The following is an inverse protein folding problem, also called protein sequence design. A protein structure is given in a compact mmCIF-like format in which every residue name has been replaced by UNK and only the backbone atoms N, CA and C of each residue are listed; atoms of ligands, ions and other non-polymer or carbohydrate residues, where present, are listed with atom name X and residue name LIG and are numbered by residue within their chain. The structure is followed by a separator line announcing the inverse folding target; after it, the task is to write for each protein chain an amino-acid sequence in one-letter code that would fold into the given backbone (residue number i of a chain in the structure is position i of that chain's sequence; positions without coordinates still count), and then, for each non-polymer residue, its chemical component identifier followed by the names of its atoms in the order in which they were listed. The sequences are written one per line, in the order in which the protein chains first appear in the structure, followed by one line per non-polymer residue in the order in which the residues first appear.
data_IF_158433507873
#
_entry.id   IF_158433507873
#
_cell.length_a   1.000
_cell.length_b   1.000
_cell.length_c   1.000
_cell.angle_alpha   90.00
_cell.angle_beta   90.00
_cell.angle_gamma   90.00
#
_symmetry.space_group_name_H-M   'P 1'
#
loop_
_entity.id
_entity.type
_entity.pdbx_description
1 polymer ?
#
# COMPACT_ATOMS: atom_id res chain seq x y z
N UNK A 1 -33.64 -41.89 -52.37
CA UNK A 1 -34.17 -40.97 -52.47
C UNK A 1 -34.75 -40.82 -50.84
N UNK A 2 -34.37 -40.14 -50.01
CA UNK A 2 -33.47 -39.39 -49.65
C UNK A 2 -33.28 -39.54 -48.29
N UNK A 3 -32.28 -40.53 -47.57
CA UNK A 3 -31.67 -40.33 -45.97
C UNK A 3 -32.50 -39.07 -45.67
N UNK A 4 -32.61 -38.98 -44.27
CA UNK A 4 -32.25 -37.71 -43.51
C UNK A 4 -32.08 -38.65 -41.78
N UNK A 5 -31.00 -38.77 -41.41
CA UNK A 5 -30.72 -39.49 -40.12
C UNK A 5 -30.42 -37.57 -38.97
N UNK A 6 -31.40 -37.75 -37.78
CA UNK A 6 -30.72 -36.53 -37.10
C UNK A 6 -31.27 -36.54 -36.08
N UNK A 7 -31.27 -37.69 -35.09
CA UNK A 7 -31.80 -37.65 -34.44
C UNK A 7 -30.97 -37.16 -32.78
N UNK A 8 -31.26 -35.74 -32.58
CA UNK A 8 -30.83 -35.30 -31.56
C UNK A 8 -30.78 -35.40 -29.84
N UNK A 9 -29.89 -36.21 -29.64
CA UNK A 9 -29.84 -36.64 -28.30
C UNK A 9 -30.15 -35.50 -27.42
N UNK A 10 -30.60 -35.85 -26.57
CA UNK A 10 -30.74 -34.88 -24.88
C UNK A 10 -29.38 -34.15 -24.31
N UNK A 11 -28.96 -33.30 -24.29
CA UNK A 11 -27.47 -32.93 -23.17
C UNK A 11 -28.08 -33.08 -22.31
N UNK A 12 -27.51 -33.99 -21.23
CA UNK A 12 -27.72 -33.79 -20.08
C UNK A 12 -26.91 -32.84 -19.70
N UNK A 13 -27.23 -31.85 -18.91
CA UNK A 13 -26.85 -30.31 -18.00
C UNK A 13 -25.87 -30.94 -16.67
N UNK A 14 -25.06 -30.46 -16.96
CA UNK A 14 -24.38 -31.11 -15.68
C UNK A 14 -23.93 -30.19 -14.75
N UNK A 15 -24.32 -30.88 -13.04
CA UNK A 15 -24.53 -30.34 -12.18
C UNK A 15 -23.94 -29.12 -12.03
N UNK A 16 -24.67 -27.87 -11.45
CA UNK A 16 -24.16 -26.64 -11.00
C UNK A 16 -23.77 -27.06 -9.86
N UNK A 17 -22.18 -26.43 -10.19
CA UNK A 17 -21.16 -26.38 -8.56
C UNK A 17 -21.89 -25.94 -8.04
N UNK A 18 -22.34 -26.06 -6.84
CA UNK A 18 -22.71 -25.62 -5.49
C UNK A 18 -21.56 -24.41 -5.04
N UNK A 19 -22.40 -23.45 -4.90
CA UNK A 19 -21.21 -21.91 -4.17
C UNK A 19 -20.52 -22.86 -3.22
N UNK A 20 -18.99 -22.79 -3.53
CA UNK A 20 -18.14 -23.05 -2.29
C UNK A 20 -18.20 -21.98 -1.18
N UNK A 21 -18.51 -22.41 -0.04
CA UNK A 21 -18.81 -22.00 1.51
C UNK A 21 -17.51 -20.97 1.32
N UNK A 22 -17.56 -19.31 0.96
CA UNK A 22 -16.35 -18.34 1.64
C UNK A 22 -15.68 -18.95 2.92
N UNK A 23 -14.66 -19.85 3.51
CA UNK A 23 -14.24 -19.64 4.62
C UNK A 23 -14.69 -18.60 5.62
N UNK A 24 -14.89 -17.96 6.91
CA UNK A 24 -14.71 -17.18 7.47
C UNK A 24 -13.73 -16.52 7.44
N UNK A 25 -13.28 -15.04 7.08
CA UNK A 25 -12.19 -14.43 7.50
C UNK A 25 -11.39 -14.89 8.56
N UNK A 26 -10.26 -15.42 8.36
CA UNK A 26 -8.99 -15.72 9.30
C UNK A 26 -8.89 -14.68 10.22
N UNK A 27 -8.61 -14.69 11.32
CA UNK A 27 -8.17 -13.32 12.45
C UNK A 27 -6.84 -13.43 12.69
N UNK A 28 -6.37 -12.33 12.51
CA UNK A 28 -5.00 -12.19 12.94
C UNK A 28 -4.61 -12.99 14.76
N UNK A 29 -3.45 -13.56 14.57
CA UNK A 29 -3.24 -14.57 15.60
C UNK A 29 -1.71 -14.94 16.31
N UNK A 30 -1.48 -14.55 17.46
CA UNK A 30 -0.25 -14.61 18.15
C UNK A 30 0.41 -16.11 18.32
N UNK A 31 -0.20 -17.03 16.81
CA UNK A 31 -0.04 -17.89 16.87
C UNK A 31 1.88 -18.49 16.79
N UNK A 32 2.13 -17.37 15.60
CA UNK A 32 3.40 -17.67 14.96
C UNK A 32 4.40 -17.10 15.83
N UNK A 33 4.11 -16.04 16.26
CA UNK A 33 5.30 -15.29 17.45
C UNK A 33 5.64 -16.14 18.29
N UNK A 34 4.39 -17.05 19.06
CA UNK A 34 4.32 -18.24 19.85
C UNK A 34 5.37 -19.66 19.68
N UNK A 35 5.05 -19.82 18.38
CA UNK A 35 6.04 -20.99 17.61
C UNK A 35 7.24 -20.77 17.77
N UNK A 36 7.87 -19.42 17.49
CA UNK A 36 9.15 -19.14 17.79
C UNK A 36 9.67 -19.08 19.28
N UNK A 37 8.94 -17.80 19.87
CA UNK A 37 9.07 -18.12 21.65
C UNK A 37 9.69 -19.39 21.93
N UNK A 38 8.56 -20.36 21.38
CA UNK A 38 9.18 -22.06 21.93
C UNK A 38 10.02 -22.60 21.45
N UNK A 39 10.56 -21.63 20.26
CA UNK A 39 12.09 -22.05 19.59
C UNK A 39 12.99 -21.55 19.98
N UNK A 40 13.15 -20.44 21.05
CA UNK A 40 13.59 -19.88 21.74
C UNK A 40 14.23 -18.43 20.63
N UNK A 41 13.55 -18.03 19.57
CA UNK A 41 13.61 -16.95 19.18
C UNK A 41 12.49 -15.67 19.43
N UNK A 42 13.38 -14.83 20.43
CA UNK A 42 12.72 -13.67 21.09
C UNK A 42 13.68 -13.05 21.19
N UNK A 43 13.50 -11.52 21.05
CA UNK A 43 12.42 -11.45 20.42
C UNK A 43 12.14 -11.08 19.07
N UNK A 44 10.57 -11.29 19.03
CA UNK A 44 10.13 -11.26 17.68
C UNK A 44 9.20 -10.17 17.07
N UNK A 45 9.25 -9.25 16.05
CA UNK A 45 8.48 -8.53 15.50
C UNK A 45 7.62 -8.55 14.68
N UNK A 46 7.02 -7.53 14.35
CA UNK A 46 5.60 -7.40 13.30
C UNK A 46 5.91 -6.03 12.55
N UNK A 47 5.94 -5.59 11.22
CA UNK A 47 6.00 -4.82 10.91
C UNK A 47 5.17 -4.47 9.81
N UNK A 48 5.29 -3.66 9.24
CA UNK A 48 3.62 -2.85 8.47
C UNK A 48 3.90 -1.45 7.67
N UNK A 49 3.27 -0.95 6.80
CA UNK A 49 3.58 0.48 6.44
C UNK A 49 1.70 0.82 5.82
N UNK A 50 1.79 2.60 6.82
CA UNK A 50 0.34 2.74 5.75
C UNK A 50 1.21 4.27 4.65
N UNK A 51 0.38 4.36 3.96
CA UNK A 51 0.07 5.77 3.10
C UNK A 51 0.76 5.38 1.57
N UNK A 52 0.91 3.98 1.12
CA UNK A 52 1.48 3.49 -0.13
C UNK A 52 0.61 4.37 -0.96
N UNK A 53 -0.55 3.97 -1.52
CA UNK A 53 -1.50 5.05 -2.44
C UNK A 53 -1.71 6.74 -2.57
N UNK A 54 -1.78 6.91 -0.99
CA UNK A 54 -1.90 8.94 -1.33
C UNK A 54 -1.27 9.61 -2.36
N UNK A 55 -1.84 10.21 -3.11
CA UNK A 55 -1.44 11.57 -4.18
C UNK A 55 -0.52 12.23 -3.07
N UNK A 56 -0.74 12.39 -1.83
CA UNK A 56 -0.18 13.60 -0.59
C UNK A 56 0.55 12.70 0.96
N UNK A 57 1.23 13.23 0.91
CA UNK A 57 2.04 12.93 2.25
C UNK A 57 2.79 11.65 2.80
N UNK A 58 3.27 11.70 3.87
CA UNK A 58 4.17 10.55 3.67
C UNK A 58 3.68 9.26 3.64
N UNK A 59 4.94 8.15 3.74
CA UNK A 59 4.50 6.81 4.22
C UNK A 59 4.78 6.64 5.83
N UNK A 60 4.35 5.78 6.08
CA UNK A 60 4.45 5.61 7.69
C UNK A 60 4.54 4.43 7.85
N UNK A 61 6.06 3.98 8.40
CA UNK A 61 6.30 2.47 9.06
C UNK A 61 6.04 2.50 10.39
N UNK A 62 5.67 0.80 10.85
CA UNK A 62 5.81 0.89 12.42
C UNK A 62 6.33 -0.46 12.08
N UNK A 63 6.72 -0.71 13.36
CA UNK A 63 7.56 -1.91 13.69
C UNK A 63 7.13 -1.90 15.25
N UNK A 64 6.57 -3.47 15.47
CA UNK A 64 5.72 -3.62 17.12
C UNK A 64 5.94 -5.20 17.73
N UNK A 65 6.83 -4.91 18.93
CA UNK A 65 6.99 -6.22 19.89
C UNK A 65 6.20 -6.40 20.68
N UNK A 66 5.08 -6.84 20.58
CA UNK A 66 4.06 -7.39 21.29
C UNK A 66 4.58 -8.25 22.82
N UNK A 67 4.17 -7.85 23.76
CA UNK A 67 4.34 -8.50 25.27
C UNK A 67 3.26 -9.26 25.22
N UNK A 68 3.87 -10.90 25.52
CA UNK A 68 2.97 -12.19 25.45
C UNK A 68 1.54 -12.01 26.46
N UNK A 69 2.58 -11.70 27.69
CA UNK A 69 1.79 -11.38 28.83
C UNK A 69 0.71 -10.32 29.15
N UNK A 70 0.86 -9.04 28.06
CA UNK A 70 -0.01 -7.86 28.11
C UNK A 70 -0.43 -7.75 26.72
N UNK A 71 -0.60 -8.95 25.86
CA UNK A 71 -1.39 -8.54 24.62
C UNK A 71 -2.83 -7.78 24.52
N UNK A 72 -3.41 -6.99 23.79
CA UNK A 72 -4.14 -6.11 24.10
C UNK A 72 -5.17 -6.79 23.21
N UNK A 73 -6.51 -7.21 24.01
CA UNK A 73 -7.55 -8.49 23.07
C UNK A 73 -8.16 -6.88 22.07
N UNK A 74 -8.62 -7.61 21.09
CA UNK A 74 -9.22 -6.72 20.14
C UNK A 74 -8.44 -6.56 18.84
N UNK A 75 -7.39 -6.64 18.77
CA UNK A 75 -6.42 -6.61 17.20
C UNK A 75 -6.41 -7.03 16.23
N UNK A 76 -6.93 -6.88 15.16
CA UNK A 76 -7.02 -7.53 13.90
C UNK A 76 -6.74 -6.42 12.83
N UNK A 77 -6.73 -6.60 11.36
CA UNK A 77 -6.49 -5.54 10.32
C UNK A 77 -6.75 -4.39 10.51
N UNK A 78 -6.41 -3.27 10.73
CA UNK A 78 -6.40 -1.94 10.63
C UNK A 78 -8.04 -1.48 10.05
N UNK A 79 -8.13 -2.03 8.64
CA UNK A 79 -9.19 -1.91 7.86
C UNK A 79 -10.62 -2.67 7.93
N UNK A 80 -10.30 -3.51 9.30
CA UNK A 80 -11.66 -3.74 9.74
C UNK A 80 -12.05 -3.17 10.65
N UNK A 81 -11.30 -2.18 11.88
CA UNK A 81 -11.51 -1.56 12.53
C UNK A 81 -12.13 -0.76 12.62
N UNK A 82 -13.05 0.19 13.29
CA UNK A 82 -13.39 1.57 13.03
C UNK A 82 -12.78 2.66 13.73
N UNK A 83 -12.21 3.55 12.88
CA UNK A 83 -11.42 4.79 13.42
C UNK A 83 -11.28 5.19 15.21
N UNK A 84 -12.56 4.65 15.70
CA UNK A 84 -12.22 5.29 17.45
C UNK A 84 -11.72 4.04 18.10
N UNK A 85 -12.08 2.69 17.41
CA UNK A 85 -11.42 0.94 17.86
C UNK A 85 -9.65 1.31 17.39
N UNK A 86 -9.16 1.63 16.64
CA UNK A 86 -7.76 2.24 16.20
C UNK A 86 -7.40 2.66 17.48
N UNK A 87 -7.91 4.11 17.58
CA UNK A 87 -7.14 4.93 18.43
C UNK A 87 -7.12 4.16 19.77
N UNK A 88 -8.27 3.34 20.37
CA UNK A 88 -8.20 2.96 21.83
C UNK A 88 -7.16 1.34 21.35
N UNK A 89 -7.02 0.97 20.80
CA UNK A 89 -5.89 0.09 20.47
C UNK A 89 -4.57 0.16 19.80
N UNK A 90 -4.45 1.80 19.82
CA UNK A 90 -3.10 2.36 19.51
C UNK A 90 -2.62 2.57 21.07
N UNK A 91 -3.31 3.48 21.94
CA UNK A 91 -3.15 4.25 22.87
C UNK A 91 -2.45 2.31 23.80
N UNK A 92 -3.28 1.58 23.73
CA UNK A 92 -3.41 0.34 24.51
C UNK A 92 -2.15 -0.72 23.81
N UNK A 93 -1.48 -0.38 22.38
CA UNK A 93 -0.64 -1.15 21.93
C UNK A 93 0.75 -0.12 22.27
N UNK A 94 1.01 0.69 22.48
CA UNK A 94 2.04 1.84 23.02
C UNK A 94 1.97 1.42 24.23
N UNK A 95 1.32 1.40 25.23
CA UNK A 95 1.26 1.34 26.64
C UNK A 95 1.61 -0.16 27.06
N UNK A 96 1.87 -1.04 26.53
CA UNK A 96 1.84 -3.32 26.54
C UNK A 96 3.42 -3.28 25.90
N UNK A 97 3.03 -2.77 24.89
CA UNK A 97 4.33 -3.22 23.49
C UNK A 97 5.49 -2.50 23.41
N UNK A 98 6.95 -3.31 23.08
CA UNK A 98 7.57 -2.24 21.86
C UNK A 98 6.96 -1.53 21.13
N UNK A 99 7.32 -0.51 20.10
CA UNK A 99 7.17 0.08 19.26
C UNK A 99 7.58 1.12 18.81
N UNK A 100 7.60 1.37 17.95
CA UNK A 100 8.75 2.37 16.94
C UNK A 100 8.32 2.69 15.51
N UNK A 101 8.30 3.97 15.24
CA UNK A 101 7.69 4.34 14.09
C UNK A 101 8.54 4.86 12.96
N UNK A 102 8.45 5.29 11.89
CA UNK A 102 9.39 5.72 10.89
C UNK A 102 8.73 6.37 9.45
N UNK A 103 8.89 7.42 9.44
CA UNK A 103 8.30 8.32 8.53
C UNK A 103 9.64 8.69 7.07
N UNK A 104 9.04 8.62 5.64
CA UNK A 104 9.47 8.21 4.35
C UNK A 104 8.53 9.78 4.16
N UNK A 105 9.03 10.98 4.26
CA UNK A 105 8.48 12.18 3.28
C UNK A 105 8.05 12.00 1.99
N UNK A 106 7.75 12.71 1.41
CA UNK A 106 7.54 13.14 -0.12
C UNK A 106 8.71 13.29 -0.71
N UNK A 107 9.40 13.88 -0.08
CA UNK A 107 10.79 14.42 -1.15
C UNK A 107 11.58 12.73 -1.28
N UNK A 108 11.37 12.24 0.07
CA UNK A 108 12.06 10.71 -0.11
C UNK A 108 11.92 9.76 -1.14
N UNK A 109 10.37 9.81 -1.65
CA UNK A 109 8.84 8.96 -2.16
C UNK A 109 9.61 9.44 -3.71
N UNK A 110 9.85 10.66 -3.68
CA UNK A 110 10.32 11.14 -5.02
C UNK A 110 11.83 11.33 -5.38
N UNK A 111 12.59 10.82 -4.92
CA UNK A 111 14.36 10.32 -4.58
C UNK A 111 14.01 9.47 -5.19
N UNK A 112 13.27 8.56 -4.48
CA UNK A 112 13.61 6.62 -4.36
C UNK A 112 12.66 5.82 -4.88
N UNK A 113 11.25 6.36 -5.25
CA UNK A 113 10.53 5.63 -5.78
C UNK A 113 9.34 5.23 -4.55
N UNK A 114 8.13 5.37 -4.88
CA UNK A 114 7.14 4.59 -3.72
C UNK A 114 7.75 3.14 -3.06
N UNK A 115 8.23 2.41 -3.73
CA UNK A 115 8.63 0.74 -3.40
C UNK A 115 9.36 0.80 -2.72
N UNK A 116 10.79 1.85 -2.92
CA UNK A 116 12.07 1.85 -2.23
C UNK A 116 12.37 2.86 -0.89
N UNK A 117 11.61 3.52 -0.96
CA UNK A 117 11.02 4.74 -0.05
C UNK A 117 10.18 3.90 1.19
N UNK A 118 9.57 2.80 1.18
CA UNK A 118 8.86 2.03 2.05
C UNK A 118 9.32 1.08 2.46
N UNK A 119 10.43 0.69 1.58
CA UNK A 119 11.23 -0.57 2.24
C UNK A 119 12.40 0.19 2.94
N UNK A 120 12.27 1.68 3.19
CA UNK A 120 13.40 2.46 3.69
C UNK A 120 12.96 2.53 4.97
N UNK A 121 11.24 2.92 5.26
CA UNK A 121 10.70 3.10 6.13
C UNK A 121 10.60 2.04 7.12
N UNK A 122 10.22 0.68 6.60
CA UNK A 122 10.16 -0.53 7.21
C UNK A 122 11.64 -0.73 8.10
N UNK A 123 12.49 -0.99 7.53
CA UNK A 123 14.05 -0.96 7.77
C UNK A 123 14.19 -0.27 8.88
N UNK A 124 14.05 1.70 9.01
CA UNK A 124 14.10 2.59 9.81
C UNK A 124 13.12 1.95 11.02
N UNK A 125 12.02 1.28 10.93
CA UNK A 125 11.28 1.17 12.13
C UNK A 125 11.85 0.09 12.70
N UNK A 126 12.15 -1.27 12.07
CA UNK A 126 12.57 -2.60 12.82
C UNK A 126 13.87 -2.06 13.89
N UNK A 127 14.93 -1.12 13.05
CA UNK A 127 16.19 -0.81 13.57
C UNK A 127 15.39 0.18 14.30
N UNK A 128 14.76 0.99 14.69
CA UNK A 128 14.55 1.85 15.97
C UNK A 128 13.84 1.42 16.93
N UNK A 129 13.50 -0.35 17.02
CA UNK A 129 13.26 -0.74 18.41
C UNK A 129 13.76 -0.99 19.20
N UNK A 130 13.12 -0.35 20.65
CA UNK A 130 14.34 -0.41 22.00
C UNK A 130 15.19 -1.55 22.05
N UNK A 131 14.47 -2.83 22.09
CA UNK A 131 15.42 -4.02 21.88
C UNK A 131 15.27 -4.30 20.28
N UNK A 132 16.60 -5.04 20.08
CA UNK A 132 16.98 -5.69 18.82
C UNK A 132 16.05 -7.03 18.17
N UNK A 133 14.94 -6.94 17.08
CA UNK A 133 14.73 -8.25 17.26
C UNK A 133 15.74 -9.56 16.69
N UNK A 134 15.24 -10.65 17.06
CA UNK A 134 15.98 -11.85 16.53
C UNK A 134 15.46 -12.15 14.93
N UNK A 135 13.94 -12.16 15.07
CA UNK A 135 13.20 -12.04 13.61
C UNK A 135 11.94 -11.22 13.50
N UNK A 136 11.53 -10.82 12.48
CA UNK A 136 10.91 -9.79 11.96
C UNK A 136 10.04 -10.55 11.12
N UNK A 137 8.64 -10.20 11.22
CA UNK A 137 7.65 -10.36 10.10
C UNK A 137 7.20 -9.11 9.12
N UNK A 138 7.26 -9.30 8.10
CA UNK A 138 7.26 -8.48 7.67
C UNK A 138 5.51 -8.32 6.26
N UNK A 139 4.91 -7.37 6.36
CA UNK A 139 3.14 -7.50 5.54
C UNK A 139 3.68 -7.21 4.13
N UNK A 140 3.73 -7.92 3.34
CA UNK A 140 3.89 -8.07 1.66
C UNK A 140 4.83 -8.90 1.51
N UNK A 141 5.27 -8.80 0.28
CA UNK A 141 6.44 -9.92 -0.12
C UNK A 141 7.96 -9.66 -0.56
N UNK A 142 8.12 -8.96 0.16
CA UNK A 142 10.04 -8.15 -0.12
C UNK A 142 10.06 -8.07 1.36
N UNK A 143 11.49 -8.84 1.61
CA UNK A 143 11.99 -8.72 2.67
C UNK A 143 12.93 -7.54 2.90
N UNK A 144 13.43 -7.52 4.37
CA UNK A 144 13.97 -6.38 4.81
C UNK A 144 15.68 -6.98 4.98
N UNK A 145 16.25 -5.71 4.37
CA UNK A 145 17.63 -5.91 4.18
C UNK A 145 18.41 -5.51 5.60
N UNK A 146 17.94 -6.75 6.49
CA UNK A 146 18.38 -6.21 8.11
C UNK A 146 19.06 -6.78 8.76
N UNK A 147 19.77 -6.62 10.04
CA UNK A 147 20.33 -8.00 10.63
C UNK A 147 19.76 -9.07 11.76
N UNK A 148 18.68 -8.71 11.71
CA UNK A 148 17.82 -9.74 12.37
C UNK A 148 17.38 -10.61 11.15
N UNK A 149 17.04 -11.90 11.53
CA UNK A 149 15.72 -12.96 10.34
C UNK A 149 14.44 -11.73 9.79
N UNK A 150 14.07 -11.86 8.66
CA UNK A 150 13.01 -11.69 8.01
C UNK A 150 12.25 -12.55 7.47
N UNK A 151 10.78 -12.22 7.53
CA UNK A 151 10.18 -13.44 6.80
C UNK A 151 8.96 -12.48 6.51
N UNK A 152 8.80 -12.03 5.13
CA UNK A 152 7.91 -11.44 4.56
C UNK A 152 6.29 -12.52 4.38
N UNK A 153 5.25 -11.58 4.54
CA UNK A 153 4.10 -12.49 4.57
C UNK A 153 3.08 -11.93 4.17
N UNK A 154 2.82 -11.94 2.66
CA UNK A 154 1.42 -11.47 2.32
C UNK A 154 0.17 -11.64 2.88
N UNK A 155 -0.42 -10.41 2.96
CA UNK A 155 -1.78 -10.02 3.88
C UNK A 155 -1.42 -10.54 5.49
N UNK A 156 -0.26 -10.04 5.91
CA UNK A 156 0.39 -10.63 7.48
C UNK A 156 -0.69 -9.51 8.28
N UNK A 157 -1.14 -8.37 8.17
CA UNK A 157 -2.14 -7.93 8.97
C UNK A 157 -3.46 -9.01 9.10
N UNK A 158 -4.00 -9.60 8.39
CA UNK A 158 -4.89 -10.41 8.48
C UNK A 158 -4.51 -11.82 9.56
N UNK A 159 -3.18 -12.00 9.54
CA UNK A 159 -2.89 -13.51 9.64
C UNK A 159 -1.98 -13.30 10.72
N UNK A 160 -1.03 -12.34 11.48
CA UNK A 160 -0.06 -12.41 12.46
C UNK A 160 -0.44 -11.16 13.22
N UNK A 161 -0.36 -11.67 14.19
CA UNK A 161 -0.89 -10.28 15.41
C UNK A 161 -0.08 -9.37 15.45
N UNK A 162 1.18 -9.74 15.65
CA UNK A 162 2.14 -8.22 15.62
C UNK A 162 2.17 -7.20 14.38
N UNK A 163 1.99 -8.05 13.06
CA UNK A 163 1.70 -7.11 12.06
C UNK A 163 0.69 -6.34 12.21
N UNK A 164 -0.16 -6.95 12.31
CA UNK A 164 -1.68 -6.24 12.76
C UNK A 164 -1.61 -5.31 13.89
N UNK A 165 -1.03 -5.52 14.83
CA UNK A 165 -0.46 -4.33 15.68
C UNK A 165 0.13 -3.02 15.26
N UNK A 166 1.37 -3.25 14.40
CA UNK A 166 1.98 -2.63 13.31
C UNK A 166 1.11 -1.85 12.23
N UNK A 167 0.14 -2.17 11.74
CA UNK A 167 -0.70 -1.62 10.97
C UNK A 167 -1.28 -0.73 11.63
N UNK A 168 -2.17 -1.09 12.77
CA UNK A 168 -2.67 0.20 13.20
C UNK A 168 -1.92 1.12 14.07
N UNK A 169 -0.41 1.02 14.58
CA UNK A 169 0.49 2.33 14.35
C UNK A 169 0.67 2.99 13.81
N UNK A 170 1.08 2.22 12.07
CA UNK A 170 1.11 3.25 11.45
C UNK A 170 0.12 3.72 10.61
N UNK A 171 -0.95 3.19 11.26
CA UNK A 171 -2.28 3.57 10.39
C UNK A 171 -3.04 5.12 10.89
N UNK A 172 -2.80 4.70 12.37
CA UNK A 172 -3.07 5.60 13.19
C UNK A 172 -2.28 6.91 13.18
N UNK A 173 -1.08 7.05 13.48
CA UNK A 173 -0.09 7.59 13.22
C UNK A 173 -0.23 8.59 11.83
N UNK A 174 -0.20 7.90 10.70
CA UNK A 174 -0.16 8.80 9.53
C UNK A 174 -1.74 9.45 9.56
N UNK A 175 -2.94 9.06 9.91
CA UNK A 175 -4.15 9.77 9.66
C UNK A 175 -4.18 11.16 10.55
N UNK A 176 -3.25 10.85 12.37
CA UNK A 176 -2.81 12.16 12.44
C UNK A 176 -2.15 13.00 12.11
N UNK A 177 -0.79 12.78 11.41
CA UNK A 177 0.07 13.56 10.71
C UNK A 177 -0.91 14.44 9.53
N UNK A 178 -1.92 13.91 8.34
CA UNK A 178 -2.47 13.96 7.42
C UNK A 178 -3.62 15.31 7.74
N UNK A 179 -4.02 15.05 9.57
CA UNK A 179 -4.91 15.91 9.91
C UNK A 179 -4.27 17.01 10.47
N UNK A 180 -2.98 16.76 11.04
CA UNK A 180 -2.15 18.03 11.31
C UNK A 180 -2.02 18.87 9.63
N UNK A 181 -1.58 18.57 8.79
CA UNK A 181 -0.98 18.82 7.10
C UNK A 181 -2.15 19.73 6.56
N UNK A 182 -3.74 19.01 7.13
CA UNK A 182 -4.86 19.91 6.61
C UNK A 182 -4.94 21.28 7.17
N UNK A 183 -4.07 21.21 8.18
CA UNK A 183 -4.25 22.82 9.03
C UNK A 183 -3.20 24.16 8.33
N UNK A 184 -2.09 23.26 8.05
CA UNK A 184 -0.74 23.70 7.24
C UNK A 184 -1.23 23.93 5.65
N UNK A 185 -2.04 23.16 4.77
CA UNK A 185 -2.70 23.14 3.87
C UNK A 185 -3.94 23.28 3.72
N UNK A 186 -4.61 24.49 4.13
CA UNK A 186 -6.15 24.50 4.03
C UNK A 186 -6.51 24.51 2.63
N UNK A 187 -8.07 23.57 2.41
CA UNK A 187 -8.78 23.78 1.27
C UNK A 187 -8.68 22.09 0.52
N UNK A 188 -7.60 21.36 0.57
CA UNK A 188 -7.22 20.03 0.44
C UNK A 188 -7.86 19.22 0.61
N UNK A 189 -8.69 18.85 1.69
CA UNK A 189 -9.62 18.39 2.55
C UNK A 189 -8.95 17.01 2.81
N UNK A 190 -7.12 17.12 3.45
CA UNK A 190 -6.55 16.04 4.33
C UNK A 190 -6.82 15.35 5.43
N UNK A 191 -7.32 16.53 5.94
CA UNK A 191 -8.26 15.43 7.26
C UNK A 191 -9.20 14.27 7.02
N UNK A 192 -10.30 14.36 5.85
CA UNK A 192 -11.20 13.10 5.34
C UNK A 192 -10.38 12.29 4.44
N UNK A 193 -9.79 12.57 3.57
CA UNK A 193 -9.12 11.82 2.43
C UNK A 193 -8.03 11.24 2.79
N UNK A 194 -7.18 11.73 3.59
CA UNK A 194 -5.72 11.41 3.66
C UNK A 194 -4.35 11.28 2.92
N UNK A 195 -5.18 12.49 1.97
CA UNK A 195 -4.46 12.01 1.01
C UNK A 195 -4.59 11.64 -0.96
N UNK A 196 -5.60 10.43 0.14
CA UNK A 196 -5.96 9.30 -1.30
C UNK A 196 -6.61 9.87 -2.65
N UNK A 197 -6.09 10.22 -3.99
CA UNK A 197 -6.94 9.98 -5.05
C UNK A 197 -8.05 10.19 -5.10
N UNK A 198 -9.46 11.06 -4.29
CA UNK A 198 -10.48 11.10 -4.65
C UNK A 198 -11.23 12.29 -5.15
N UNK A 199 -12.31 12.51 -5.82
CA UNK A 199 -12.59 13.49 -6.32
C UNK A 199 -12.54 14.44 -5.49
N UNK A 200 -12.90 14.97 -4.42
CA UNK A 200 -12.39 16.42 -3.49
C UNK A 200 -10.74 16.68 -3.95
N UNK A 201 -10.03 15.27 -3.86
CA UNK A 201 -8.79 15.67 -3.49
C UNK A 201 -8.40 16.08 -5.02
N UNK A 202 -8.50 15.81 -6.29
CA UNK A 202 -8.31 16.17 -7.16
C UNK A 202 -9.01 17.39 -7.95
N UNK A 203 -10.11 17.90 -7.15
CA UNK A 203 -10.63 19.24 -7.34
C UNK A 203 -9.46 20.05 -7.12
N UNK A 204 -9.19 19.90 -5.62
CA UNK A 204 -8.99 21.01 -4.56
C UNK A 204 -6.89 21.22 -5.19
N UNK A 205 -6.68 19.71 -6.07
CA UNK A 205 -5.23 19.96 -6.46
C UNK A 205 -5.72 20.46 -8.14
N UNK A 206 -6.67 20.65 -8.91
CA UNK A 206 -7.10 21.68 -9.85
C UNK A 206 -6.92 22.62 -9.57
N UNK A 207 -7.46 22.90 -8.49
CA UNK A 207 -8.11 24.52 -8.58
C UNK A 207 -6.74 25.01 -7.54
N UNK A 208 -5.76 24.78 -6.72
CA UNK A 208 -5.12 25.06 -6.14
C UNK A 208 -3.67 25.17 -6.30
N UNK A 209 -3.25 24.01 -7.02
CA UNK A 209 -1.80 23.38 -7.52
C UNK A 209 -1.01 22.56 -6.65
N UNK A 210 -0.05 21.65 -7.11
CA UNK A 210 0.45 20.66 -6.13
C UNK A 210 1.11 21.63 -5.10
N UNK A 211 0.95 21.11 -3.55
CA UNK A 211 2.22 21.64 -2.42
C UNK A 211 3.27 20.76 -2.47
N UNK A 212 4.28 21.11 -1.65
CA UNK A 212 5.45 20.62 -1.13
C UNK A 212 5.19 19.15 -0.70
N UNK A 213 4.32 18.78 0.01
CA UNK A 213 3.72 17.48 0.68
C UNK A 213 2.86 16.67 -0.50
N UNK A 214 2.51 17.11 -1.48
CA UNK A 214 2.33 15.77 -3.10
C UNK A 214 3.58 15.32 -3.50
N UNK A 215 3.51 14.35 -3.74
CA UNK A 215 3.99 13.32 -4.31
C UNK A 215 4.74 13.28 -6.14
N UNK A 216 6.05 14.17 -6.32
CA UNK A 216 5.77 15.30 -7.73
C UNK A 216 5.62 14.30 -8.65
N UNK A 217 6.01 13.00 -8.64
CA UNK A 217 6.04 12.20 -9.93
C UNK A 217 4.77 11.19 -10.08
N UNK A 218 3.74 11.21 -9.00
CA UNK A 218 2.47 10.75 -9.41
C UNK A 218 1.67 11.49 -10.13
N UNK A 219 0.94 10.45 -11.53
CA UNK A 219 0.84 10.92 -12.41
C UNK A 219 -0.54 12.25 -12.10
N UNK A 220 -1.45 12.26 -11.03
CA UNK A 220 -2.36 13.58 -11.24
C UNK A 220 -2.09 14.40 -10.39
N UNK A 221 -0.04 14.88 -10.10
CA UNK A 221 0.05 15.52 -9.39
C UNK A 221 0.93 16.30 -10.13
N UNK A 222 1.77 15.43 -11.34
CA UNK A 222 2.32 15.83 -12.43
C UNK A 222 1.49 16.79 -13.48
N UNK A 223 0.43 16.37 -14.02
CA UNK A 223 -0.79 17.31 -14.11
C UNK A 223 -1.24 18.43 -13.56
N UNK A 224 -1.49 18.41 -12.42
CA UNK A 224 -1.51 19.40 -11.90
C UNK A 224 -0.31 20.61 -12.07
N UNK A 225 0.64 20.42 -11.47
CA UNK A 225 1.94 21.29 -11.57
C UNK A 225 2.10 21.49 -12.90
N UNK A 226 1.68 20.80 -14.12
CA UNK A 226 2.40 21.66 -15.33
C UNK A 226 0.97 22.54 -15.50
N UNK A 227 -0.20 22.43 -15.32
CA UNK A 227 -1.64 23.18 -15.81
C UNK A 227 -0.39 25.07 -14.92
N UNK A 228 -0.49 25.05 -13.42
CA UNK A 228 -0.75 25.91 -12.12
C UNK A 228 1.10 26.59 -12.80
N UNK A 229 1.82 25.38 -13.03
CA UNK A 229 3.64 26.26 -13.18
C UNK A 229 3.70 25.66 -14.46
N UNK A 230 3.58 26.23 -15.89
CA UNK A 230 3.89 25.92 -17.45
C UNK A 230 5.13 25.80 -17.22
N UNK A 231 6.18 25.29 -17.56
CA UNK A 231 7.07 25.48 -17.72
C UNK A 231 7.52 26.75 -19.14
N UNK A 232 8.45 27.55 -18.56
CA UNK A 232 9.04 28.27 -19.76
C UNK A 232 10.08 27.62 -20.99
N UNK A 233 10.45 26.57 -20.65
CA UNK A 233 11.43 26.08 -21.44
C UNK A 233 10.40 24.59 -22.28
N UNK A 234 10.19 24.12 -23.64
CA UNK A 234 9.13 23.32 -23.42
C UNK A 234 10.05 21.44 -23.61
N UNK A 235 9.61 21.32 -22.96
CA UNK A 235 10.59 19.75 -22.83
C UNK A 235 10.53 19.48 -23.87
N UNK A 236 12.12 19.08 -24.05
CA UNK A 236 12.84 18.44 -25.83
C UNK A 236 11.81 17.02 -26.02
N UNK A 237 11.43 16.84 -26.99
CA UNK A 237 11.11 15.65 -26.87
C UNK A 237 12.20 14.49 -26.83
N UNK A 238 11.62 13.41 -26.33
CA UNK A 238 12.53 12.43 -26.06
C UNK A 238 13.43 12.09 -27.25
N UNK A 239 15.01 12.66 -27.43
CA UNK A 239 15.66 12.49 -28.78
C UNK A 239 15.56 10.97 -29.33
N UNK A 240 15.17 9.68 -28.30
CA UNK A 240 14.89 8.26 -28.58
C UNK A 240 13.43 7.91 -28.73
N UNK A 241 12.37 8.94 -28.44
CA UNK A 241 10.90 8.66 -29.07
C UNK A 241 10.52 8.13 -30.58
N UNK A 242 11.06 7.09 -30.64
CA UNK A 242 10.69 6.15 -32.17
C UNK A 242 9.43 7.40 -33.01
N UNK A 243 9.12 8.44 -33.79
CA UNK A 243 8.70 8.68 -34.36
C UNK A 243 8.46 7.29 -35.31
N UNK A 244 7.22 6.78 -35.43
CA UNK A 244 6.62 5.80 -36.43
C UNK A 244 6.31 6.89 -37.51
N UNK A 245 7.33 6.55 -38.39
CA UNK A 245 7.35 7.62 -39.92
C UNK A 245 6.45 6.33 -40.77
N UNK A 246 4.89 6.73 -40.91
CA UNK A 246 4.26 6.27 -41.75
C UNK A 246 4.91 6.61 -43.40
N UNK A 247 5.53 5.77 -43.89
CA UNK A 247 5.84 5.75 -45.37
C UNK A 247 4.80 5.05 -46.28
N UNK A 248 3.77 6.40 -46.64
CA UNK A 248 2.79 5.88 -47.81
C UNK A 248 3.81 5.68 -48.85
N UNK A 249 3.81 4.30 -49.57
CA UNK A 249 4.24 3.39 -50.52
C UNK A 249 2.53 3.87 -51.82
N UNK A 250 2.64 5.02 -52.54
CA UNK A 250 1.54 5.10 -53.48
C UNK A 250 2.56 3.96 -54.59
N UNK A 251 1.56 2.92 -55.20
CA UNK A 251 1.70 2.21 -55.98
C UNK A 251 0.89 2.83 -57.05
N UNK A 252 1.23 3.25 -58.27
CA UNK A 252 0.98 3.56 -59.34
C UNK A 252 0.79 2.57 -60.05
N UNK A 253 -0.18 1.82 -60.41
CA UNK A 253 -0.96 0.62 -61.03
C UNK A 253 -1.12 1.98 -62.72
N UNK A 254 -0.33 1.65 -63.53
CA UNK A 254 -0.02 2.09 -65.27
C UNK A 254 -1.32 0.87 -65.70
N UNK A 255 -2.49 1.03 -66.60
CA UNK A 255 -2.61 0.43 -66.95
C UNK A 255 -2.57 0.82 -68.25
N UNK A 256 -2.37 0.06 -69.24
CA UNK A 256 -2.11 0.34 -70.41
C UNK A 256 -1.44 -0.57 -71.56
N UNK A 257 -1.87 -1.48 -72.67
CA UNK A 257 -2.90 -1.45 -73.45
C UNK A 257 -3.40 -3.10 -73.43
#
# INVERSE_FOLDING_TARGET
MIRDKSAKKPVKDAPEKAPEKKAAPVKASFRRERALIKRGIWPVAGCDEAGRGPLAGPVVAAAVILDPDRIPRGIDDSKRLTAEEREKLFDRICATAQVSVAVASPARIDRDNILRASLWALKRAVVALPEPPKLVFVDGRDRLDTACDCEAVIGGDGIVLSIAAASIVAKVTRDRLMCALAQDCPGYGFEQHKGYAVPEHLDALDRLGPTIHHRSFFAPVVAARAKHMPWTVEPVQDLFSVTEVETAVEIEASAGL
#
